data_IF_308012461851
#
_entry.id   IF_308012461851
#
_cell.length_a   1.000
_cell.length_b   1.000
_cell.length_c   1.000
_cell.angle_alpha   90.00
_cell.angle_beta   90.00
_cell.angle_gamma   90.00
#
_symmetry.space_group_name_H-M   'P 1'
#
loop_
_entity.id
_entity.type
_entity.pdbx_description
1 polymer ?
#
# COMPACT_ATOMS: atom_id res chain seq x y z
N UNK A 1 -41.02 -1.08 12.64
CA UNK A 1 -40.77 -0.29 12.12
C UNK A 1 -39.67 -1.15 10.54
N UNK A 2 -41.04 -0.76 9.59
CA UNK A 2 -40.45 -1.38 8.07
C UNK A 2 -39.19 -0.70 8.31
N UNK A 3 -37.74 -1.33 7.51
CA UNK A 3 -36.66 -1.04 7.48
C UNK A 3 -36.39 0.06 5.84
N UNK A 4 -36.47 1.25 6.61
CA UNK A 4 -35.82 1.93 4.94
C UNK A 4 -35.17 1.68 4.16
N UNK A 5 -35.61 1.21 2.97
CA UNK A 5 -34.93 1.06 1.60
C UNK A 5 -34.23 2.05 1.64
N UNK A 6 -33.28 2.30 1.46
CA UNK A 6 -32.19 3.33 0.92
C UNK A 6 -31.98 3.43 -0.76
N UNK A 7 -31.84 4.39 -1.50
CA UNK A 7 -31.72 4.53 -2.67
C UNK A 7 -30.81 2.71 -3.64
N UNK A 8 -31.34 2.52 -4.51
CA UNK A 8 -30.42 1.78 -5.25
C UNK A 8 -28.88 2.81 -6.16
N UNK A 9 -28.43 1.99 -5.98
CA UNK A 9 -26.79 2.51 -6.62
C UNK A 9 -26.49 1.51 -8.05
N UNK A 10 -25.53 2.30 -8.68
CA UNK A 10 -24.79 1.16 -9.65
C UNK A 10 -23.73 0.52 -9.28
N UNK A 11 -23.02 1.23 -8.10
CA UNK A 11 -21.97 1.09 -7.54
C UNK A 11 -21.50 1.05 -5.86
N UNK A 12 -21.60 0.28 -5.03
CA UNK A 12 -21.24 0.71 -3.56
C UNK A 12 -19.96 0.17 -3.29
N UNK A 13 -19.01 1.07 -3.05
CA UNK A 13 -17.31 0.66 -3.12
C UNK A 13 -17.48 0.67 -1.29
N UNK A 14 -17.25 -0.99 -0.52
CA UNK A 14 -16.83 -0.89 0.95
C UNK A 14 -15.41 -0.60 1.29
N UNK A 15 -14.96 0.14 1.99
CA UNK A 15 -13.56 0.86 2.41
C UNK A 15 -13.32 2.00 2.06
N UNK A 16 -13.38 3.25 2.66
CA UNK A 16 -12.45 4.54 2.41
C UNK A 16 -10.81 4.51 2.74
N UNK A 17 -10.52 3.68 2.61
CA UNK A 17 -9.27 3.65 2.62
C UNK A 17 -8.56 4.18 0.44
N UNK A 18 -7.48 4.16 0.85
CA UNK A 18 -6.43 4.60 -0.47
C UNK A 18 -7.15 4.15 -1.50
N UNK A 19 -7.10 3.13 -1.70
CA UNK A 19 -7.64 1.97 -2.64
C UNK A 19 -9.24 2.36 -3.16
N UNK A 20 -9.95 1.92 -2.51
CA UNK A 20 -11.40 2.52 -2.17
C UNK A 20 -11.57 3.94 -2.83
N UNK A 21 -11.32 4.59 -2.68
CA UNK A 21 -11.18 6.34 -2.77
C UNK A 21 -11.44 6.35 -3.87
N UNK A 22 -9.72 5.67 -4.23
CA UNK A 22 -9.04 5.39 -5.60
C UNK A 22 -9.83 5.86 -6.85
N UNK A 23 -10.50 4.28 -6.11
CA UNK A 23 -11.72 3.88 -7.21
C UNK A 23 -12.92 5.36 -7.42
N UNK A 24 -13.56 5.45 -6.70
CA UNK A 24 -14.40 6.07 -6.59
C UNK A 24 -13.93 7.75 -7.49
N UNK A 25 -12.96 8.01 -7.48
CA UNK A 25 -12.43 9.43 -7.73
C UNK A 25 -12.23 8.81 -9.58
N UNK A 26 -11.63 8.04 -9.93
CA UNK A 26 -11.12 7.46 -11.15
C UNK A 26 -12.41 6.88 -12.09
N UNK A 27 -13.75 6.74 -11.10
CA UNK A 27 -15.02 6.57 -11.67
C UNK A 27 -15.85 8.54 -12.13
N UNK A 28 -14.99 8.40 -13.51
CA UNK A 28 -16.12 9.66 -14.49
C UNK A 28 -17.33 9.72 -14.71
N UNK A 29 -17.92 9.03 -14.49
CA UNK A 29 -18.87 8.85 -15.61
C UNK A 29 -20.17 9.50 -14.57
N UNK A 30 -20.88 10.56 -14.62
CA UNK A 30 -21.80 11.68 -14.42
C UNK A 30 -23.17 10.06 -13.94
N UNK A 31 -23.33 9.75 -14.60
CA UNK A 31 -24.81 8.81 -14.80
C UNK A 31 -24.98 8.11 -13.96
N UNK A 32 -23.62 7.59 -13.59
CA UNK A 32 -23.31 6.22 -12.18
C UNK A 32 -23.74 6.90 -10.58
N UNK A 33 -24.54 6.60 -10.45
CA UNK A 33 -25.02 6.51 -8.52
C UNK A 33 -23.69 5.66 -8.26
N UNK A 34 -23.31 6.43 -7.00
CA UNK A 34 -21.79 5.13 -5.98
C UNK A 34 -22.44 6.03 -4.97
N UNK A 35 -21.76 4.75 -3.70
CA UNK A 35 -21.99 4.69 -2.25
C UNK A 35 -20.23 4.55 -1.93
N UNK A 36 -20.06 5.41 -1.19
CA UNK A 36 -18.60 4.52 -0.49
C UNK A 36 -19.15 4.67 0.86
N UNK A 37 -18.81 3.24 1.07
CA UNK A 37 -19.56 2.68 2.79
C UNK A 37 -18.05 2.13 3.56
N UNK A 38 -17.65 2.98 4.85
CA UNK A 38 -16.84 2.60 5.48
C UNK A 38 -17.09 2.46 7.21
N UNK A 39 -16.56 1.76 7.92
CA UNK A 39 -16.84 1.40 9.41
C UNK A 39 -16.25 2.36 10.21
N UNK A 40 -15.46 3.17 9.48
CA UNK A 40 -14.48 3.90 10.19
C UNK A 40 -14.78 5.33 10.07
N UNK A 41 -14.98 6.52 11.10
CA UNK A 41 -15.20 8.27 10.62
C UNK A 41 -13.64 8.35 10.69
N UNK A 42 -12.48 8.43 9.74
CA UNK A 42 -11.81 9.04 9.59
C UNK A 42 -11.28 10.62 9.83
N UNK A 43 -11.20 11.34 10.77
CA UNK A 43 -11.01 12.46 11.33
C UNK A 43 -10.35 13.42 10.32
N UNK A 44 -10.46 14.23 9.59
CA UNK A 44 -9.92 15.25 8.50
C UNK A 44 -8.40 15.58 9.22
N UNK A 45 -7.43 15.41 8.62
CA UNK A 45 -5.97 15.72 8.89
C UNK A 45 -5.42 16.95 9.06
N UNK A 46 -4.86 16.97 10.36
CA UNK A 46 -4.72 19.06 10.63
C UNK A 46 -3.92 19.21 9.34
N UNK A 47 -3.65 20.84 9.00
CA UNK A 47 -2.94 21.06 8.08
C UNK A 47 -1.65 21.28 8.86
N UNK A 48 -0.82 21.03 7.40
CA UNK A 48 0.88 20.57 7.97
C UNK A 48 1.18 22.11 8.86
N UNK A 49 1.15 23.14 8.96
CA UNK A 49 1.47 24.11 9.72
C UNK A 49 0.82 24.19 11.27
N UNK A 50 -0.16 23.25 11.43
CA UNK A 50 -0.52 22.87 12.70
C UNK A 50 0.12 21.43 13.10
N UNK A 51 0.65 20.88 12.22
CA UNK A 51 1.34 19.20 12.47
C UNK A 51 2.87 20.13 13.51
N UNK A 52 3.13 19.26 14.78
CA UNK A 52 4.47 19.08 14.92
C UNK A 52 5.33 18.91 14.05
N UNK A 53 6.70 18.92 14.13
CA UNK A 53 7.45 18.34 12.77
C UNK A 53 7.72 17.08 12.95
N UNK A 54 7.44 16.43 14.56
CA UNK A 54 8.16 15.35 14.60
C UNK A 54 6.60 14.30 14.52
N UNK A 55 5.75 14.60 14.42
CA UNK A 55 4.73 14.17 14.09
C UNK A 55 4.16 13.54 12.79
N UNK A 56 4.45 11.86 12.77
CA UNK A 56 4.40 11.48 11.37
C UNK A 56 3.23 10.21 11.38
N UNK A 57 2.35 10.01 10.90
CA UNK A 57 1.24 9.11 10.70
C UNK A 57 2.42 7.73 10.69
N UNK A 58 1.98 6.77 11.45
CA UNK A 58 2.21 5.78 11.54
C UNK A 58 2.63 4.73 10.52
N UNK A 59 1.74 4.91 9.59
CA UNK A 59 1.80 4.49 7.83
C UNK A 59 1.97 4.99 7.10
N UNK A 60 3.39 4.96 6.69
CA UNK A 60 3.76 5.79 5.42
C UNK A 60 3.28 4.58 4.35
N UNK A 61 3.66 5.13 2.78
CA UNK A 61 3.24 4.68 1.48
C UNK A 61 4.81 5.23 0.52
N UNK A 62 5.70 3.92 0.18
CA UNK A 62 6.96 4.01 -0.69
C UNK A 62 5.78 4.06 -2.28
N UNK A 63 5.35 5.47 -2.56
CA UNK A 63 4.54 5.49 -3.90
C UNK A 63 5.51 5.18 -5.41
N UNK A 64 5.33 4.07 -5.89
CA UNK A 64 5.89 4.23 -7.61
C UNK A 64 5.26 5.51 -8.37
N UNK A 65 6.24 5.60 -9.53
CA UNK A 65 5.30 6.46 -10.55
C UNK A 65 4.11 6.30 -10.92
N UNK A 66 4.31 4.98 -11.18
CA UNK A 66 2.84 4.41 -11.91
C UNK A 66 1.58 5.01 -10.66
N UNK A 67 1.96 5.18 -9.62
CA UNK A 67 0.82 5.16 -8.75
C UNK A 67 0.59 6.58 -8.13
N UNK A 68 1.91 7.52 -8.52
CA UNK A 68 1.53 9.31 -8.40
C UNK A 68 0.38 9.25 -9.80
N UNK A 69 1.17 8.66 -10.97
CA UNK A 69 0.23 9.26 -12.12
C UNK A 69 -1.25 8.90 -12.20
N UNK A 70 -1.49 7.73 -11.50
CA UNK A 70 -2.91 7.15 -10.96
C UNK A 70 -3.83 8.12 -9.38
N UNK A 71 -3.04 8.34 -8.90
CA UNK A 71 -3.25 9.63 -8.40
C UNK A 71 -3.86 11.24 -8.76
N UNK A 72 -2.85 11.52 -9.35
CA UNK A 72 -2.76 12.73 -10.50
C UNK A 72 -4.27 12.62 -11.10
N UNK A 73 -5.00 11.27 -11.77
CA UNK A 73 -5.98 11.50 -12.95
C UNK A 73 -6.92 11.15 -11.85
N UNK A 74 -7.13 10.54 -10.51
CA UNK A 74 -7.98 10.72 -9.47
C UNK A 74 -8.12 12.17 -8.67
N UNK A 75 -6.98 12.99 -9.14
CA UNK A 75 -7.34 14.59 -8.66
C UNK A 75 -6.88 14.82 -7.26
N UNK A 76 -6.28 13.64 -6.53
CA UNK A 76 -5.61 13.71 -5.50
C UNK A 76 -4.88 14.45 -5.58
N UNK A 77 -3.14 14.39 -6.32
CA UNK A 77 -2.22 14.90 -6.62
C UNK A 77 -1.62 16.36 -5.85
N UNK A 78 -2.85 17.20 -6.40
CA UNK A 78 -2.71 18.61 -6.67
C UNK A 78 -2.63 19.29 -5.10
N UNK A 79 -3.75 18.19 -4.21
CA UNK A 79 -4.06 18.83 -2.70
C UNK A 79 -2.87 17.57 -2.01
N UNK A 80 -2.08 16.92 -2.20
CA UNK A 80 -1.18 16.22 -2.31
C UNK A 80 0.23 17.46 -1.85
N UNK A 81 0.25 17.82 -3.05
CA UNK A 81 1.93 18.44 -3.15
C UNK A 81 1.61 20.11 -1.99
N UNK A 82 0.61 20.30 -1.74
CA UNK A 82 0.30 21.08 -0.51
C UNK A 82 0.36 20.76 1.01
N UNK A 83 0.15 19.27 1.05
CA UNK A 83 1.40 18.77 2.29
C UNK A 83 2.52 18.20 2.34
N UNK A 84 2.93 17.50 3.25
CA UNK A 84 4.60 17.03 3.28
C UNK A 84 4.68 15.54 3.03
N UNK A 85 5.21 15.42 1.44
CA UNK A 85 5.72 14.18 1.07
C UNK A 85 7.42 14.34 0.54
N UNK A 86 8.16 13.34 0.80
CA UNK A 86 9.54 13.32 0.57
C UNK A 86 9.92 12.42 -0.94
N UNK A 87 10.17 13.02 -1.69
CA UNK A 87 10.73 12.37 -2.76
C UNK A 87 12.00 11.59 -2.45
N UNK A 88 12.42 10.25 -2.93
CA UNK A 88 13.42 9.93 -3.11
C UNK A 88 14.13 9.66 -4.31
N UNK A 89 15.61 9.73 -4.48
CA UNK A 89 16.15 10.05 -6.05
C UNK A 89 17.17 8.46 -5.91
N UNK A 90 17.52 8.24 -4.78
CA UNK A 90 18.60 6.72 -4.63
C UNK A 90 17.62 5.92 -3.63
N UNK A 91 18.24 4.42 -4.06
CA UNK A 91 17.83 3.34 -2.79
C UNK A 91 19.10 2.34 -2.50
N UNK A 92 19.34 2.37 -1.37
CA UNK A 92 20.63 1.21 -1.25
C UNK A 92 20.07 0.25 -0.38
N UNK A 93 20.21 -0.76 -0.98
CA UNK A 93 20.06 -2.47 -0.57
C UNK A 93 21.45 -2.85 -0.69
N UNK A 94 21.74 -3.19 1.03
CA UNK A 94 22.47 -4.71 1.31
C UNK A 94 22.29 -5.66 2.21
N UNK A 95 23.72 -6.52 2.45
CA UNK A 95 23.57 -7.85 3.42
C UNK A 95 24.13 -7.72 4.47
N UNK A 96 23.77 -7.85 5.23
CA UNK A 96 23.97 -8.09 6.68
C UNK A 96 24.73 -8.91 6.54
N UNK A 97 24.80 -10.40 6.52
CA UNK A 97 25.94 -11.31 6.15
C UNK A 97 27.21 -11.47 5.30
N UNK A 98 27.57 -10.47 4.31
CA UNK A 98 28.11 -10.50 3.54
C UNK A 98 28.72 -9.26 2.76
N UNK A 99 29.59 -8.94 1.74
CA UNK A 99 29.62 -7.45 1.20
C UNK A 99 28.70 -7.07 -0.06
N UNK A 100 27.65 -8.12 -0.30
CA UNK A 100 26.74 -7.89 -1.54
C UNK A 100 25.96 -6.33 -1.08
N UNK A 101 26.25 -5.66 -2.54
CA UNK A 101 25.46 -4.11 -2.01
C UNK A 101 24.64 -3.61 -3.33
N UNK A 102 23.52 -2.94 -3.64
CA UNK A 102 23.07 -2.74 -5.17
C UNK A 102 22.87 -1.37 -4.59
N UNK A 103 23.15 -0.25 -4.87
CA UNK A 103 22.36 0.82 -5.53
C UNK A 103 21.97 1.03 -6.54
N UNK A 104 20.35 1.51 -6.78
CA UNK A 104 19.72 2.00 -7.38
C UNK A 104 19.62 3.79 -7.73
N UNK A 105 19.35 4.34 -8.74
CA UNK A 105 19.47 6.02 -8.70
C UNK A 105 18.70 6.36 -9.79
N UNK A 106 18.11 7.05 -9.58
CA UNK A 106 17.04 7.87 -10.34
C UNK A 106 17.56 8.74 -11.84
N UNK A 107 18.77 8.63 -11.58
CA UNK A 107 19.83 9.50 -12.71
C UNK A 107 20.04 8.57 -13.52
N UNK A 108 20.46 7.17 -13.10
CA UNK A 108 20.97 5.86 -13.90
C UNK A 108 19.76 5.49 -14.98
N UNK A 109 18.78 5.93 -14.43
CA UNK A 109 17.18 5.37 -14.63
C UNK A 109 16.55 6.21 -16.01
N UNK A 110 17.49 7.58 -15.68
CA UNK A 110 16.64 8.73 -16.50
C UNK A 110 15.69 9.23 -16.41
N UNK A 111 15.32 9.38 -15.23
CA UNK A 111 13.86 9.49 -14.11
C UNK A 111 13.92 10.63 -13.53
N UNK A 112 12.72 11.18 -13.05
CA UNK A 112 13.41 12.94 -11.63
C UNK A 112 13.56 11.81 -10.43
N UNK A 113 13.23 10.89 -9.77
CA UNK A 113 12.58 10.10 -8.85
C UNK A 113 12.69 9.04 -8.68
N UNK A 114 13.16 7.89 -8.15
CA UNK A 114 12.55 6.54 -7.94
C UNK A 114 11.50 6.18 -6.84
N UNK A 115 10.86 6.84 -6.44
CA UNK A 115 9.47 7.14 -5.87
C UNK A 115 8.92 8.36 -4.55
N UNK A 116 7.84 8.03 -3.87
CA UNK A 116 7.31 9.28 -3.48
C UNK A 116 7.53 8.31 -2.03
N UNK A 117 7.79 8.83 -0.68
CA UNK A 117 7.49 8.23 0.45
C UNK A 117 6.03 9.51 1.08
N UNK A 118 5.26 9.22 1.42
CA UNK A 118 3.72 10.00 1.59
C UNK A 118 3.12 9.29 3.00
N UNK A 119 2.63 9.87 3.95
CA UNK A 119 1.84 9.63 5.08
C UNK A 119 0.35 8.98 4.37
N UNK A 120 -0.07 7.77 4.86
CA UNK A 120 -1.28 7.40 4.09
C UNK A 120 -2.16 8.34 4.38
N UNK A 121 -2.57 8.91 5.71
CA UNK A 121 -3.83 9.81 6.23
C UNK A 121 -4.32 10.87 4.88
N UNK A 122 -2.45 11.47 4.42
CA UNK A 122 -2.55 12.74 3.21
C UNK A 122 -3.39 12.41 1.95
N UNK A 123 -3.03 10.90 1.60
CA UNK A 123 -3.60 10.11 0.43
C UNK A 123 -4.95 10.32 0.58
N UNK A 124 -6.03 10.28 1.87
CA UNK A 124 -7.04 9.29 2.10
C UNK A 124 -7.46 10.76 1.81
N UNK A 125 -7.07 11.99 2.68
CA UNK A 125 -7.65 12.88 2.96
C UNK A 125 -7.37 13.94 1.85
N UNK A 126 -6.79 13.88 0.93
CA UNK A 126 -7.09 14.14 -0.39
C UNK A 126 -7.68 14.08 -1.32
N UNK A 127 -7.59 12.54 -1.28
CA UNK A 127 -9.03 11.84 -1.97
C UNK A 127 -10.60 12.57 -1.65
N UNK A 128 -10.98 11.96 -0.18
CA UNK A 128 -12.19 12.53 0.82
C UNK A 128 -12.41 14.04 -0.11
N UNK A 129 -11.47 15.23 0.15
CA UNK A 129 -11.26 16.44 -0.32
C UNK A 129 -12.41 16.78 -1.40
N UNK A 130 -11.46 15.49 -2.55
CA UNK A 130 -11.78 15.44 -4.02
C UNK A 130 -12.98 15.35 -3.80
N UNK A 131 -13.23 13.86 -3.78
CA UNK A 131 -14.66 13.53 -3.51
C UNK A 131 -15.84 13.66 -2.96
N UNK A 132 -16.18 15.11 -1.74
CA UNK A 132 -17.34 15.75 -0.93
C UNK A 132 -17.70 16.30 -2.40
N UNK A 133 -16.90 16.65 -3.83
CA UNK A 133 -17.39 17.70 -4.78
C UNK A 133 -18.03 17.27 -5.70
N UNK A 134 -18.28 16.19 -5.42
CA UNK A 134 -19.02 14.91 -6.20
C UNK A 134 -20.23 14.69 -6.07
N UNK A 135 -21.30 15.27 -7.10
CA UNK A 135 -22.73 14.90 -6.89
C UNK A 135 -23.80 13.72 -7.04
N UNK A 136 -22.76 12.86 -7.64
CA UNK A 136 -23.27 11.69 -7.73
C UNK A 136 -22.52 10.58 -6.88
N UNK A 137 -22.23 10.85 -6.02
CA UNK A 137 -21.57 9.92 -4.70
C UNK A 137 -22.04 10.45 -3.48
N UNK A 138 -22.11 9.35 -2.54
CA UNK A 138 -22.91 9.27 -1.28
C UNK A 138 -21.48 8.57 -0.41
N UNK A 139 -21.39 9.20 0.87
CA UNK A 139 -20.78 8.56 1.47
C UNK A 139 -20.77 8.53 2.86
N UNK A 140 -20.95 6.54 3.61
CA UNK A 140 -21.72 6.66 4.63
C UNK A 140 -20.59 6.06 5.40
N UNK A 141 -20.43 6.83 6.74
CA UNK A 141 -19.26 6.98 7.82
C UNK A 141 -19.66 7.50 8.59
N UNK A 142 -19.55 7.36 9.95
CA UNK A 142 -19.11 5.43 10.49
C UNK A 142 -20.37 5.29 10.13
N UNK A 143 -20.10 3.17 9.05
CA UNK A 143 -21.02 2.75 8.73
C UNK A 143 -20.61 1.29 8.70
N UNK A 144 -21.12 0.25 9.35
CA UNK A 144 -20.92 -0.78 9.45
C UNK A 144 -20.90 -2.07 8.31
N UNK A 145 -21.08 -2.88 7.54
CA UNK A 145 -21.47 -3.92 6.94
C UNK A 145 -21.61 -5.15 7.85
N UNK A 146 -22.86 -5.30 7.96
CA UNK A 146 -23.41 -7.07 8.70
C UNK A 146 -23.69 -8.20 7.93
N UNK A 147 -24.41 -7.97 6.64
CA UNK A 147 -24.89 -9.02 6.32
C UNK A 147 -24.88 -8.63 4.57
N UNK A 148 -24.59 -9.87 3.44
CA UNK A 148 -24.60 -9.14 2.11
C UNK A 148 -25.44 -10.74 1.80
N UNK A 149 -26.50 -9.70 1.11
CA UNK A 149 -27.57 -10.77 0.25
C UNK A 149 -27.18 -10.69 -1.56
N UNK A 150 -26.68 -12.05 -1.88
CA UNK A 150 -26.58 -11.94 -3.53
C UNK A 150 -27.53 -12.00 -4.72
N UNK A 151 -28.31 -11.31 -4.87
CA UNK A 151 -29.42 -11.93 -6.14
C UNK A 151 -28.88 -11.31 -7.94
N UNK A 152 -29.63 -11.96 -8.49
CA UNK A 152 -29.34 -12.49 -9.87
C UNK A 152 -28.90 -10.89 -10.11
N UNK A 153 -29.77 -9.66 -9.91
CA UNK A 153 -29.35 -8.34 -10.39
C UNK A 153 -29.19 -7.61 -9.22
N UNK A 154 -29.27 -7.50 -7.92
CA UNK A 154 -28.12 -6.48 -7.18
C UNK A 154 -28.10 -7.36 -6.36
N UNK A 155 -26.50 -6.87 -5.35
CA UNK A 155 -26.46 -7.08 -4.04
C UNK A 155 -27.13 -6.17 -3.10
N UNK A 156 -27.82 -6.95 -1.90
CA UNK A 156 -28.31 -6.39 -0.63
C UNK A 156 -27.27 -5.54 0.40
N UNK A 157 -26.72 -4.81 0.73
CA UNK A 157 -25.67 -5.13 2.01
C UNK A 157 -26.98 -4.34 3.00
N UNK A 158 -26.50 -5.33 4.52
CA UNK A 158 -27.38 -4.49 5.61
C UNK A 158 -26.30 -4.25 6.76
N UNK A 159 -26.50 -2.87 7.21
CA UNK A 159 -25.82 -2.42 7.99
C UNK A 159 -25.98 -2.38 9.52
N UNK A 160 -25.20 -2.24 10.42
CA UNK A 160 -25.50 -2.72 11.95
C UNK A 160 -26.95 -1.34 12.04
N UNK A 161 -26.55 -0.43 12.01
CA UNK A 161 -28.09 0.69 12.35
C UNK A 161 -29.30 -0.30 11.42
N UNK A 162 -29.36 -1.14 10.62
CA UNK A 162 -30.27 -1.58 10.14
C UNK A 162 -30.78 -0.97 8.42
N UNK A 163 -29.71 0.13 8.10
CA UNK A 163 -29.93 0.84 6.88
C UNK A 163 -29.76 -0.36 5.61
N UNK A 164 -30.73 -0.44 4.54
CA UNK A 164 -30.54 -1.38 3.69
C UNK A 164 -30.02 -0.51 2.08
N UNK A 165 -28.63 -1.20 1.92
CA UNK A 165 -28.24 -0.50 0.20
C UNK A 165 -28.15 -1.21 -0.66
N UNK A 166 -28.27 -1.06 -1.71
CA UNK A 166 -28.86 -1.90 -3.22
C UNK A 166 -28.10 -1.60 -4.14
N UNK A 167 -27.32 -2.17 -4.46
CA UNK A 167 -26.28 -1.77 -5.67
C UNK A 167 -26.59 -3.42 -6.64
N UNK A 168 -25.66 -2.63 -8.27
CA UNK A 168 -26.15 -3.95 -9.39
C UNK A 168 -24.31 -4.24 -9.31
N UNK A 169 -23.50 -3.18 -8.70
CA UNK A 169 -21.81 -4.04 -8.22
C UNK A 169 -21.81 -3.50 -6.95
N UNK A 170 -21.15 -4.32 -6.30
CA UNK A 170 -20.17 -4.14 -5.33
C UNK A 170 -18.85 -4.48 -5.30
N UNK A 171 -17.75 -3.76 -4.29
CA UNK A 171 -16.43 -3.55 -4.57
C UNK A 171 -15.48 -3.86 -3.25
N UNK A 172 -15.14 -4.60 -3.18
CA UNK A 172 -14.78 -4.54 -1.70
C UNK A 172 -13.19 -4.18 -1.45
N UNK A 173 -13.16 -3.18 -1.12
CA UNK A 173 -11.31 -2.30 -1.24
C UNK A 173 -11.37 -2.04 0.72
N UNK A 174 -12.28 -3.30 1.46
CA UNK A 174 -12.02 -2.54 3.05
C UNK A 174 -11.16 -3.46 3.49
N UNK A 175 -9.64 -3.55 3.02
CA UNK A 175 -8.45 -3.91 3.34
C UNK A 175 -8.24 -5.57 4.14
N UNK A 176 -7.49 -5.78 4.74
CA UNK A 176 -7.30 -7.28 4.70
C UNK A 176 -7.56 -8.19 5.52
N UNK A 177 -8.69 -7.37 6.29
CA UNK A 177 -9.55 -8.18 7.25
C UNK A 177 -11.02 -7.78 6.53
N UNK A 178 -10.90 -8.30 5.26
CA UNK A 178 -12.29 -7.13 4.42
C UNK A 178 -13.82 -8.16 4.96
N UNK A 179 -14.57 -7.70 5.12
CA UNK A 179 -15.80 -8.36 5.74
C UNK A 179 -16.53 -9.06 4.34
N UNK A 180 -16.59 -7.72 3.43
CA UNK A 180 -16.87 -8.36 2.00
C UNK A 180 -16.69 -9.65 1.53
N UNK A 181 -15.35 -9.52 1.49
CA UNK A 181 -14.84 -11.23 0.66
C UNK A 181 -14.84 -12.23 1.72
N UNK A 182 -15.38 -12.59 3.34
CA UNK A 182 -15.86 -13.20 4.15
C UNK A 182 -17.30 -13.17 3.83
N UNK A 183 -18.16 -12.63 3.88
CA UNK A 183 -19.57 -12.41 3.65
C UNK A 183 -19.70 -13.01 2.11
N UNK A 184 -19.38 -13.03 1.21
CA UNK A 184 -19.28 -13.44 0.01
C UNK A 184 -18.90 -14.94 -0.33
N UNK A 185 -18.39 -15.29 0.79
CA UNK A 185 -17.21 -16.63 0.63
C UNK A 185 -16.43 -16.45 -0.43
N UNK A 186 -15.61 -16.03 -0.67
CA UNK A 186 -14.34 -16.20 -1.49
C UNK A 186 -13.27 -16.99 -0.79
N UNK A 187 -13.28 -17.79 -1.50
CA UNK A 187 -11.77 -18.86 -0.87
C UNK A 187 -10.35 -18.05 -1.35
N UNK A 188 -9.53 -18.12 -0.06
CA UNK A 188 -8.78 -17.53 0.15
C UNK A 188 -7.16 -18.64 0.16
N UNK A 189 -6.40 -17.86 0.18
CA UNK A 189 -4.94 -18.91 0.06
C UNK A 189 -4.08 -18.06 1.67
N UNK A 190 -3.70 -18.55 2.48
CA UNK A 190 -2.91 -17.71 3.01
C UNK A 190 -1.79 -18.88 3.72
N UNK A 191 -0.62 -17.97 3.81
CA UNK A 191 0.80 -18.28 4.19
C UNK A 191 1.40 -17.33 4.87
N UNK A 192 1.89 -17.93 6.26
CA UNK A 192 2.07 -16.78 7.98
C UNK A 192 4.22 -16.75 7.04
N UNK A 193 4.33 -15.89 7.31
CA UNK A 193 5.53 -15.13 7.38
C UNK A 193 6.63 -15.73 8.29
N UNK A 194 5.56 -15.77 9.20
CA UNK A 194 6.43 -15.99 10.71
C UNK A 194 7.12 -14.64 11.34
N UNK A 195 6.75 -13.47 10.79
CA UNK A 195 7.47 -12.22 11.19
C UNK A 195 6.64 -11.27 11.34
N UNK A 196 6.93 -10.51 12.36
CA UNK A 196 5.99 -9.37 12.73
C UNK A 196 7.11 -8.26 12.08
N UNK A 197 6.22 -6.98 12.03
CA UNK A 197 6.65 -5.50 11.50
C UNK A 197 6.82 -4.64 12.55
N UNK A 198 8.05 -4.01 13.18
CA UNK A 198 8.13 -2.81 13.83
C UNK A 198 8.22 -1.79 12.94
N UNK A 199 7.22 -0.98 13.31
CA UNK A 199 7.17 0.64 12.58
C UNK A 199 7.16 1.49 13.51
N UNK A 200 8.20 2.44 13.44
CA UNK A 200 8.10 3.81 14.26
C UNK A 200 8.65 4.78 12.52
N UNK A 201 8.49 5.99 13.63
CA UNK A 201 9.67 7.22 12.83
C UNK A 201 10.84 7.56 13.87
N UNK A 202 11.85 7.94 13.25
CA UNK A 202 12.87 7.48 13.88
C UNK A 202 13.84 9.09 13.47
N UNK A 203 14.75 9.69 14.67
CA UNK A 203 15.33 11.33 14.68
C UNK A 203 17.04 10.61 14.05
N UNK A 204 17.56 10.54 13.08
CA UNK A 204 18.91 10.08 12.54
C UNK A 204 19.62 11.38 12.69
N UNK A 205 20.99 11.16 12.95
CA UNK A 205 22.63 11.92 13.56
C UNK A 205 22.98 12.35 12.53
N UNK A 206 22.86 11.90 10.74
CA UNK A 206 22.95 12.28 9.83
C UNK A 206 22.03 12.74 8.68
N UNK A 207 21.76 13.53 7.84
CA UNK A 207 20.40 13.31 6.99
C UNK A 207 20.62 12.62 5.55
N UNK A 208 19.10 11.80 5.26
CA UNK A 208 19.10 10.71 4.66
C UNK A 208 19.49 11.08 3.15
N UNK A 209 19.83 12.22 2.90
CA UNK A 209 19.92 13.05 1.48
C UNK A 209 19.23 12.23 0.54
N UNK A 210 17.67 12.03 0.56
CA UNK A 210 16.80 11.38 -0.33
C UNK A 210 17.01 10.32 -0.72
N UNK A 211 17.25 9.29 0.22
CA UNK A 211 18.11 8.13 -0.29
C UNK A 211 16.96 6.87 0.88
N UNK A 212 16.16 6.25 0.38
CA UNK A 212 15.81 5.10 1.14
C UNK A 212 16.68 3.73 1.05
N UNK A 213 17.06 3.41 2.36
CA UNK A 213 17.73 2.21 2.67
C UNK A 213 17.49 0.97 3.50
N UNK A 214 17.64 -0.16 3.05
CA UNK A 214 17.34 -1.67 3.13
C UNK A 214 18.43 -2.28 3.54
N UNK A 215 18.26 -2.83 4.79
CA UNK A 215 19.44 -3.84 5.09
C UNK A 215 18.56 -5.26 4.90
N UNK A 216 19.01 -6.55 4.42
CA UNK A 216 19.04 -7.83 4.90
C UNK A 216 19.01 -8.26 5.71
N UNK A 217 18.93 -8.79 7.03
CA UNK A 217 19.13 -9.81 8.26
C UNK A 217 18.80 -11.15 8.22
N UNK A 218 19.27 -11.70 8.79
CA UNK A 218 19.09 -13.05 8.72
C UNK A 218 17.61 -13.18 9.80
N UNK A 219 17.75 -12.06 10.68
CA UNK A 219 16.16 -12.15 11.40
C UNK A 219 15.40 -11.30 11.01
N UNK A 220 15.16 -11.11 9.22
CA UNK A 220 14.62 -10.13 8.93
C UNK A 220 15.43 -8.58 8.13
N UNK A 221 14.22 -8.25 7.55
CA UNK A 221 14.67 -6.99 6.35
C UNK A 221 14.21 -5.52 7.48
N UNK A 222 15.09 -4.77 7.38
CA UNK A 222 15.18 -3.14 8.04
C UNK A 222 15.22 -2.40 6.63
N UNK A 223 14.32 -1.49 6.60
CA UNK A 223 14.13 -0.53 6.31
C UNK A 223 13.76 0.84 6.67
N UNK A 224 14.85 1.77 5.63
CA UNK A 224 14.46 3.00 6.43
C UNK A 224 13.79 4.14 4.95
N UNK A 225 12.68 4.94 5.45
CA UNK A 225 12.29 5.69 4.00
C UNK A 225 12.26 6.76 4.70
N UNK A 226 12.91 7.53 3.56
CA UNK A 226 13.00 9.32 3.73
C UNK A 226 11.90 10.03 4.35
N UNK A 227 11.78 11.01 5.15
CA UNK A 227 10.58 11.77 5.58
C UNK A 227 11.49 12.92 5.47
N UNK A 228 10.16 13.92 5.46
CA UNK A 228 10.10 15.44 4.81
C UNK A 228 9.60 15.80 5.98
N UNK A 229 10.25 16.92 6.92
CA UNK A 229 8.87 17.74 7.41
C UNK A 229 7.92 18.81 6.70
N UNK A 230 8.10 18.96 5.30
CA UNK A 230 7.63 20.11 4.55
C UNK A 230 8.17 21.55 4.70
N UNK A 231 8.33 21.91 6.21
CA UNK A 231 8.38 23.36 6.46
C UNK A 231 9.42 23.88 6.45
N UNK A 232 11.25 23.14 5.98
CA UNK A 232 11.75 23.58 6.11
C UNK A 232 12.69 22.31 5.01
N UNK A 233 13.66 23.37 4.09
CA UNK A 233 14.68 22.56 3.11
C UNK A 233 15.82 21.41 3.72
N UNK A 234 16.07 21.96 4.70
CA UNK A 234 17.33 21.05 5.67
C UNK A 234 16.89 19.85 6.50
N UNK A 235 15.50 19.62 7.12
CA UNK A 235 15.12 18.99 7.75
C UNK A 235 15.26 17.59 7.13
N UNK A 236 16.10 16.82 6.63
CA UNK A 236 15.93 15.52 6.45
C UNK A 236 16.73 14.04 7.14
N UNK A 237 16.29 14.43 8.61
CA UNK A 237 16.98 13.81 9.58
C UNK A 237 15.69 12.45 10.17
N UNK A 238 14.87 12.59 9.27
CA UNK A 238 13.43 11.94 9.84
C UNK A 238 13.33 11.05 9.09
N UNK A 239 13.55 9.64 8.86
CA UNK A 239 12.77 8.34 8.68
C UNK A 239 12.01 7.69 9.36
N UNK A 240 11.00 6.86 8.58
CA UNK A 240 9.97 5.79 8.74
C UNK A 240 10.55 4.48 8.55
N UNK A 241 10.71 3.52 9.78
CA UNK A 241 11.46 2.34 9.65
C UNK A 241 10.44 1.28 9.50
N UNK A 242 10.67 0.30 9.15
CA UNK A 242 9.84 -1.29 8.64
C UNK A 242 11.36 -2.05 9.10
N UNK A 243 10.85 -2.52 10.21
CA UNK A 243 12.05 -3.38 10.86
C UNK A 243 10.83 -5.06 10.97
N UNK A 244 11.52 -5.80 9.89
CA UNK A 244 10.55 -6.95 10.17
C UNK A 244 11.42 -8.01 10.69
N UNK A 245 10.74 -8.34 11.60
CA UNK A 245 11.71 -9.53 12.40
C UNK A 245 10.87 -10.97 13.05
N UNK A 246 11.19 -12.27 13.47
CA UNK A 246 10.42 -13.43 13.67
C UNK A 246 9.70 -12.75 14.93
N UNK A 247 8.65 -13.51 15.38
CA UNK A 247 8.05 -12.61 16.07
C UNK A 247 8.05 -12.69 17.67
N UNK A 248 9.31 -13.74 18.34
CA UNK A 248 9.65 -13.48 19.61
C UNK A 248 10.86 -12.29 19.46
N UNK A 249 11.78 -12.41 18.40
CA UNK A 249 12.50 -10.94 19.01
C UNK A 249 11.81 -9.73 18.58
N UNK A 250 10.77 -9.68 17.41
CA UNK A 250 9.71 -8.30 17.51
C UNK A 250 9.87 -8.12 18.50
N UNK A 251 8.98 -8.89 19.51
CA UNK A 251 7.99 -8.47 20.96
C UNK A 251 9.31 -7.94 22.05
N UNK A 252 10.51 -8.96 21.58
CA UNK A 252 11.96 -7.85 22.62
C UNK A 252 11.79 -6.28 22.55
N UNK A 253 12.37 -6.77 20.85
CA UNK A 253 12.41 -5.22 20.27
C UNK A 253 11.46 -3.87 20.69
N UNK A 254 10.46 -4.82 20.67
CA UNK A 254 8.93 -3.92 21.01
C UNK A 254 8.84 -3.16 22.04
N UNK A 255 9.49 -4.09 23.46
CA UNK A 255 9.49 -3.92 24.90
C UNK A 255 10.60 -3.50 25.32
N UNK A 256 11.50 -2.83 24.56
CA UNK A 256 12.82 -1.97 24.50
C UNK A 256 12.58 -0.84 25.49
N UNK A 257 12.49 0.36 26.11
CA UNK A 257 13.04 1.35 26.33
C UNK A 257 12.95 2.07 25.28
N UNK A 258 12.94 3.16 25.23
CA UNK A 258 13.37 4.15 23.65
C UNK A 258 14.41 4.13 23.36
N UNK A 259 15.25 4.43 24.85
CA UNK A 259 16.79 4.70 24.50
C UNK A 259 17.50 3.45 23.99
N UNK A 260 16.96 2.05 24.60
CA UNK A 260 17.78 1.17 24.37
C UNK A 260 17.70 0.43 22.53
N UNK A 261 16.23 0.76 22.11
CA UNK A 261 15.73 0.87 20.35
C UNK A 261 16.30 1.43 19.76
N UNK A 262 16.80 2.76 20.49
CA UNK A 262 17.67 3.65 19.04
C UNK A 262 18.72 2.77 19.34
N UNK A 263 19.16 2.61 20.24
CA UNK A 263 20.88 2.03 20.46
C UNK A 263 21.05 0.54 19.55
N UNK A 264 19.52 -0.42 19.52
CA UNK A 264 19.26 -1.34 18.90
C UNK A 264 19.32 -1.18 16.99
N UNK A 265 18.54 -0.09 16.92
CA UNK A 265 18.42 0.18 15.39
C UNK A 265 19.44 0.82 14.87
N UNK A 266 20.44 1.25 15.46
CA UNK A 266 21.74 2.02 15.06
C UNK A 266 22.54 0.57 14.99
N UNK A 267 23.13 -0.40 15.82
CA UNK A 267 23.55 -1.05 15.53
C UNK A 267 22.88 -2.28 13.73
N UNK A 268 21.85 -2.14 14.22
CA UNK A 268 21.32 -2.97 13.14
C UNK A 268 21.30 -2.21 11.66
N UNK A 269 21.34 -1.48 11.88
CA UNK A 269 21.70 -0.20 10.74
C UNK A 269 23.30 -0.33 9.99
N UNK A 270 24.13 -0.20 10.94
CA UNK A 270 25.72 -0.05 10.81
C UNK A 270 25.77 1.05 10.40
N UNK A 271 25.06 1.88 11.66
CA UNK A 271 25.04 3.69 11.68
C UNK A 271 25.44 4.18 10.51
N UNK A 272 24.54 3.30 9.61
CA UNK A 272 24.73 4.09 8.16
C UNK A 272 24.19 6.18 8.07
N UNK A 273 23.25 6.23 9.03
CA UNK A 273 22.45 7.61 9.20
C UNK A 273 23.19 8.00 10.18
N UNK A 274 24.19 7.65 10.62
CA UNK A 274 24.61 7.98 12.19
C UNK A 274 24.23 7.27 13.31
N UNK A 275 23.82 7.93 14.76
CA UNK A 275 23.18 7.15 15.59
C UNK A 275 21.58 7.80 15.62
N UNK A 276 21.10 6.83 15.65
CA UNK A 276 19.18 6.96 15.83
C UNK A 276 19.52 7.96 17.31
N UNK A 277 18.74 9.18 17.28
CA UNK A 277 18.73 9.81 18.14
C UNK A 277 17.39 10.38 18.92
N UNK A 278 16.31 9.86 18.15
CA UNK A 278 15.02 9.79 18.73
C UNK A 278 13.94 8.90 18.11
N UNK A 279 13.01 8.16 18.93
CA UNK A 279 12.12 7.62 17.91
C UNK A 279 10.69 7.54 18.65
N UNK A 280 9.80 7.52 17.49
CA UNK A 280 8.00 7.81 17.94
C UNK A 280 8.29 6.53 18.57
N UNK A 281 6.46 6.30 19.19
CA UNK A 281 5.62 4.94 19.56
C UNK A 281 6.05 4.00 18.07
N UNK A 282 6.31 2.91 18.96
CA UNK A 282 6.41 1.83 18.29
C UNK A 282 4.99 1.16 17.94
N UNK A 283 5.06 0.55 16.82
CA UNK A 283 3.87 -0.50 16.34
C UNK A 283 4.21 -1.27 15.91
N UNK A 284 3.30 -2.50 16.10
CA UNK A 284 3.76 -3.69 15.79
C UNK A 284 2.69 -4.66 14.58
N UNK A 285 2.67 -4.85 14.15
CA UNK A 285 2.13 -5.94 12.69
C UNK A 285 2.43 -6.82 12.70
N UNK A 286 1.80 -7.92 12.50
CA UNK A 286 1.71 -9.07 12.33
C UNK A 286 1.65 -9.13 10.51
N UNK A 287 2.85 -9.68 10.08
CA UNK A 287 3.08 -9.95 8.28
C UNK A 287 2.51 -11.51 8.05
N UNK A 288 1.05 -11.15 7.27
CA UNK A 288 0.54 -12.20 6.71
C UNK A 288 0.48 -12.29 5.23
N UNK A 289 0.90 -13.32 4.52
CA UNK A 289 0.72 -13.09 3.14
C UNK A 289 -1.20 -13.55 2.65
N UNK A 290 -2.03 -12.90 2.29
CA UNK A 290 -3.30 -13.59 1.32
C UNK A 290 -3.43 -13.49 0.31
N UNK A 291 -4.14 -14.32 -0.63
CA UNK A 291 -4.20 -14.36 -1.99
C UNK A 291 -5.42 -15.12 -2.00
N UNK A 292 -6.58 -13.91 -2.82
CA UNK A 292 -7.74 -14.54 -2.58
C UNK A 292 -8.02 -15.30 -3.99
N UNK A 293 -8.70 -16.46 -4.24
CA UNK A 293 -8.11 -17.19 -5.59
C UNK A 293 -8.99 -17.06 -6.80
N UNK A 294 -9.74 -16.01 -6.61
CA UNK A 294 -10.68 -15.20 -7.53
C UNK A 294 -11.31 -14.24 -6.44
N UNK A 295 -10.60 -12.87 -7.54
CA UNK A 295 -10.67 -11.06 -7.65
C UNK A 295 -12.34 -11.04 -7.91
N UNK A 296 -13.19 -12.15 -8.46
CA UNK A 296 -14.13 -11.46 -8.68
C UNK A 296 -15.34 -12.66 -8.38
N UNK A 297 -16.74 -12.13 -7.87
CA UNK A 297 -17.66 -13.36 -8.38
C UNK A 297 -18.97 -12.78 -8.40
N UNK A 298 -19.64 -13.34 -9.63
CA UNK A 298 -20.63 -12.35 -10.05
C UNK A 298 -20.62 -10.92 -9.75
N UNK A 299 -21.66 -10.36 -9.05
CA UNK A 299 -21.53 -8.55 -8.70
C UNK A 299 -20.45 -8.04 -7.40
N UNK A 300 -19.77 -9.05 -7.43
CA UNK A 300 -18.72 -8.61 -6.76
C UNK A 300 -17.57 -8.49 -7.07
N UNK A 301 -16.69 -7.51 -6.82
CA UNK A 301 -15.11 -7.44 -7.07
C UNK A 301 -14.20 -7.11 -5.63
N UNK A 302 -13.21 -7.99 -5.60
CA UNK A 302 -12.18 -7.37 -4.77
C UNK A 302 -11.16 -6.49 -5.23
N UNK A 303 -10.74 -5.30 -4.29
CA UNK A 303 -9.72 -4.37 -4.83
C UNK A 303 -8.39 -4.27 -3.79
N UNK A 304 -7.18 -3.95 -3.87
CA UNK A 304 -6.24 -4.41 -2.68
C UNK A 304 -6.00 -5.24 -1.77
N UNK A 305 -5.89 -5.09 -0.60
CA UNK A 305 -5.53 -5.69 0.51
C UNK A 305 -7.14 -6.76 0.72
N UNK A 306 -8.52 -6.74 -0.14
CA UNK A 306 -9.15 -7.32 0.65
C UNK A 306 -8.94 -8.57 -1.01
N UNK A 307 -8.34 -8.22 -1.82
CA UNK A 307 -7.73 -9.48 -2.82
C UNK A 307 -6.58 -10.07 -2.36
N UNK A 308 -5.90 -8.87 -1.92
CA UNK A 308 -4.39 -9.72 -1.57
C UNK A 308 -3.72 -9.27 -0.91
N UNK A 309 -3.18 -9.75 -0.11
CA UNK A 309 -2.04 -9.01 0.87
C UNK A 309 -0.88 -9.50 0.98
N UNK A 310 0.40 -8.47 0.67
CA UNK A 310 1.66 -8.84 0.40
C UNK A 310 2.74 -8.57 1.39
N UNK A 311 3.86 -9.20 1.80
CA UNK A 311 4.88 -8.78 2.56
C UNK A 311 5.23 -7.06 2.21
N UNK A 312 5.28 -6.41 2.81
CA UNK A 312 5.89 -4.70 3.44
C UNK A 312 7.08 -4.40 2.59
N UNK A 313 7.73 -5.65 2.17
CA UNK A 313 9.15 -5.06 1.38
C UNK A 313 9.19 -3.75 0.71
N UNK A 314 9.62 -3.19 1.12
CA UNK A 314 9.95 -1.54 0.08
C UNK A 314 8.52 -0.83 0.25
N UNK A 315 7.40 -0.91 1.05
CA UNK A 315 5.99 -0.31 0.98
C UNK A 315 4.87 -0.48 -0.62
N UNK A 316 5.58 -1.25 -0.75
CA UNK A 316 4.50 -2.15 -2.26
C UNK A 316 3.29 -2.31 -2.07
N UNK A 317 2.43 -2.44 -0.86
CA UNK A 317 1.32 -3.06 -1.05
C UNK A 317 0.04 -1.50 -1.40
N UNK A 318 0.16 -0.72 -1.07
CA UNK A 318 -0.11 0.43 -1.50
C UNK A 318 -0.36 0.82 -2.92
N UNK A 319 0.80 0.44 -3.80
CA UNK A 319 0.87 0.72 -4.99
C UNK A 319 0.08 -0.75 -5.77
N UNK A 320 0.25 -1.75 -5.37
CA UNK A 320 -0.49 -3.00 -5.88
C UNK A 320 -2.00 -2.93 -5.99
N UNK A 321 -2.66 -2.10 -5.26
CA UNK A 321 -3.87 -1.49 -4.87
C UNK A 321 -4.02 -0.08 -5.47
N UNK A 322 -3.29 0.47 -5.51
CA UNK A 322 -3.41 1.39 -6.84
C UNK A 322 -3.61 0.96 -7.97
N UNK A 323 -2.97 0.29 -8.43
CA UNK A 323 -3.19 -0.21 -10.06
C UNK A 323 -4.18 -1.38 -10.58
N UNK A 324 -4.79 -2.17 -8.94
CA UNK A 324 -5.94 -2.52 -9.00
C UNK A 324 -7.09 -1.39 -9.11
N UNK A 325 -7.00 -0.49 -8.25
CA UNK A 325 -7.87 0.29 -8.40
C UNK A 325 -8.11 1.03 -9.65
N UNK A 326 -7.03 1.30 -10.61
CA UNK A 326 -6.91 1.58 -12.26
C UNK A 326 -7.54 0.47 -12.95
N UNK A 327 -6.94 -0.43 -13.03
CA UNK A 327 -7.13 -1.64 -13.95
C UNK A 327 -9.02 -2.09 -13.95
N UNK A 328 -9.65 -2.07 -12.29
CA UNK A 328 -10.87 -2.48 -12.30
C UNK A 328 -11.85 -1.42 -13.01
N UNK A 329 -11.46 0.22 -12.69
CA UNK A 329 -12.23 1.35 -13.44
C UNK A 329 -11.94 1.68 -14.72
N UNK A 330 -11.20 1.36 -15.60
CA UNK A 330 -10.45 1.04 -16.72
C UNK A 330 -10.97 -0.31 -17.35
N UNK A 331 -11.59 -1.49 -17.14
CA UNK A 331 -12.59 -2.43 -17.39
C UNK A 331 -14.12 -1.93 -17.22
N UNK A 332 -14.61 -1.78 -15.79
CA UNK A 332 -15.74 -1.32 -15.68
C UNK A 332 -16.25 0.09 -16.74
N UNK A 333 -15.13 0.96 -17.68
CA UNK A 333 -15.36 2.30 -18.31
C UNK A 333 -15.55 1.47 -19.61
N UNK A 334 -14.59 0.60 -19.94
CA UNK A 334 -14.37 0.21 -21.61
C UNK A 334 -15.91 -0.73 -21.89
N UNK A 335 -16.34 -1.49 -20.79
CA UNK A 335 -17.61 -2.34 -20.79
C UNK A 335 -18.56 -1.47 -20.71
N UNK A 336 -19.19 -0.06 -20.17
CA UNK A 336 -20.01 0.78 -19.98
C UNK A 336 -19.78 1.90 -21.50
N UNK A 337 -18.99 1.73 -22.09
CA UNK A 337 -18.85 2.51 -23.68
C UNK A 337 -18.99 0.98 -24.65
N UNK A 338 -18.83 0.17 -24.46
CA UNK A 338 -19.52 -0.97 -25.14
C UNK A 338 -20.75 -1.42 -24.37
N UNK A 339 -21.60 -0.62 -23.95
CA UNK A 339 -22.78 -0.68 -23.79
C UNK A 339 -23.52 -1.59 -22.76
N UNK A 340 -22.35 -2.14 -21.73
CA UNK A 340 -22.44 -3.56 -20.94
C UNK A 340 -22.72 -3.16 -19.60
N UNK A 341 -23.58 -3.68 -18.66
CA UNK A 341 -23.55 -3.51 -17.64
C UNK A 341 -22.49 -3.51 -16.26
N UNK A 342 -22.24 -2.61 -15.33
CA UNK A 342 -21.29 -2.40 -14.82
C UNK A 342 -20.64 -3.88 -13.64
N UNK A 343 -21.88 -4.52 -13.66
CA UNK A 343 -21.16 -5.95 -12.98
C UNK A 343 -21.38 -7.32 -14.11
N UNK A 344 -21.18 -6.85 -15.53
CA UNK A 344 -20.73 -7.64 -16.69
C UNK A 344 -19.78 -8.82 -16.20
N UNK A 345 -20.27 -9.78 -16.68
CA UNK A 345 -19.11 -11.15 -16.59
C UNK A 345 -17.94 -10.85 -16.98
N UNK A 346 -18.49 -10.41 -18.46
CA UNK A 346 -16.94 -10.18 -19.14
C UNK A 346 -16.15 -9.07 -18.65
N UNK A 347 -16.76 -7.93 -18.00
CA UNK A 347 -15.32 -6.41 -17.17
C UNK A 347 -15.14 -7.37 -15.92
N UNK A 348 -15.69 -8.12 -15.15
CA UNK A 348 -15.01 -9.03 -13.97
C UNK A 348 -14.04 -10.05 -14.33
N UNK A 349 -13.85 -10.57 -15.06
CA UNK A 349 -13.30 -11.85 -16.07
C UNK A 349 -12.20 -10.74 -16.46
N UNK A 350 -11.91 -9.85 -17.53
CA UNK A 350 -11.22 -9.16 -17.73
C UNK A 350 -10.10 -8.38 -16.50
N UNK A 351 -10.78 -7.84 -15.41
CA UNK A 351 -10.24 -7.07 -14.56
C UNK A 351 -9.55 -8.25 -13.56
N UNK A 352 -9.79 -9.36 -13.33
CA UNK A 352 -9.29 -10.88 -12.56
C UNK A 352 -7.99 -11.18 -13.42
N UNK A 353 -8.16 -11.00 -14.94
CA UNK A 353 -7.18 -12.09 -15.60
C UNK A 353 -5.85 -10.97 -15.58
N UNK A 354 -6.57 -9.06 -15.83
CA UNK A 354 -5.24 -8.50 -15.87
C UNK A 354 -4.64 -8.43 -14.64
N UNK A 355 -5.11 -8.81 -13.16
CA UNK A 355 -4.72 -8.01 -12.19
C UNK A 355 -3.81 -9.42 -11.80
N UNK A 356 -4.85 -10.75 -11.41
CA UNK A 356 -4.13 -11.70 -10.84
C UNK A 356 -2.74 -12.41 -11.48
N UNK A 357 -2.45 -12.42 -12.73
CA UNK A 357 -1.31 -12.47 -13.12
C UNK A 357 -0.27 -12.02 -12.95
N UNK A 358 -0.56 -10.85 -12.75
CA UNK A 358 0.56 -9.62 -12.22
C UNK A 358 1.03 -9.72 -10.89
N UNK A 359 -0.02 -9.62 -9.72
CA UNK A 359 0.13 -9.81 -8.47
C UNK A 359 0.62 -10.80 -8.05
N UNK A 360 -0.26 -12.30 -8.80
CA UNK A 360 1.14 -13.73 -8.43
C UNK A 360 2.29 -13.47 -8.61
N UNK A 361 2.58 -12.73 -9.99
CA UNK A 361 4.14 -12.96 -10.57
C UNK A 361 4.98 -11.76 -9.15
N UNK A 362 4.27 -10.39 -9.17
CA UNK A 362 5.07 -10.17 -7.94
C UNK A 362 5.17 -11.03 -6.58
N UNK A 363 4.00 -11.34 -6.05
CA UNK A 363 3.91 -12.42 -4.64
C UNK A 363 5.27 -13.52 -4.67
N UNK A 364 5.35 -13.81 -6.33
CA UNK A 364 5.95 -15.05 -6.20
C UNK A 364 7.86 -14.51 -6.16
N UNK A 365 8.12 -13.15 -6.70
CA UNK A 365 9.45 -12.68 -6.47
C UNK A 365 9.74 -12.30 -5.12
N UNK A 366 8.66 -11.78 -4.44
CA UNK A 366 9.08 -11.19 -3.16
C UNK A 366 9.42 -12.53 -2.23
N UNK A 367 8.63 -13.86 -2.48
CA UNK A 367 8.96 -15.05 -1.84
C UNK A 367 10.50 -15.13 -2.18
N UNK A 368 10.74 -15.01 -3.35
CA UNK A 368 11.80 -15.79 -3.95
C UNK A 368 13.08 -14.69 -3.26
N UNK A 369 12.79 -13.52 -3.12
CA UNK A 369 13.96 -12.20 -2.68
C UNK A 369 13.50 -13.35 -0.79
N UNK A 370 12.91 -13.36 -0.35
CA UNK A 370 12.35 -13.68 0.86
C UNK A 370 13.72 -15.18 1.11
N UNK A 371 13.53 -16.02 0.28
CA UNK A 371 13.99 -17.42 0.65
C UNK A 371 15.60 -17.45 0.38
N UNK A 372 15.88 -16.60 -0.97
CA UNK A 372 17.42 -16.02 -1.46
C UNK A 372 18.55 -15.51 -0.26
N UNK A 373 17.44 -14.28 0.74
CA UNK A 373 18.02 -14.32 2.41
C UNK A 373 18.09 -14.88 3.25
N UNK A 374 16.89 -15.92 3.40
CA UNK A 374 16.81 -16.54 4.61
C UNK A 374 17.53 -17.83 4.40
N UNK A 375 18.37 -17.95 3.49
CA UNK A 375 19.02 -19.35 3.23
C UNK A 375 20.39 -19.05 3.67
N UNK A 376 20.72 -19.58 4.92
CA UNK A 376 22.47 -19.90 5.43
C UNK A 376 23.34 -20.38 4.96
N UNK A 377 22.99 -21.68 3.60
CA UNK A 377 23.87 -22.27 2.85
C UNK A 377 24.76 -21.45 2.46
N UNK A 378 26.00 -21.67 2.80
CA UNK A 378 27.79 -21.17 2.31
C UNK A 378 27.23 -21.19 0.93
N UNK A 379 26.74 -21.64 0.00
CA UNK A 379 26.83 -21.42 -1.54
C UNK A 379 25.66 -20.52 -1.76
N UNK A 380 24.85 -20.74 -1.49
CA UNK A 380 23.65 -19.07 -1.53
C UNK A 380 24.32 -18.14 -0.72
N UNK A 381 24.50 -17.65 0.21
CA UNK A 381 25.68 -16.59 0.53
C UNK A 381 26.53 -16.36 -0.59
N UNK A 382 27.21 -17.06 -0.77
CA UNK A 382 28.31 -16.78 -1.63
C UNK A 382 27.49 -16.05 -3.37
N UNK A 383 26.72 -17.00 -3.72
CA UNK A 383 25.31 -16.61 -4.93
C UNK A 383 24.96 -15.13 -4.66
N UNK A 384 24.21 -15.22 -3.77
CA UNK A 384 23.62 -13.64 -3.35
C UNK A 384 24.73 -12.54 -3.33
N UNK A 385 26.14 -12.48 -2.76
CA UNK A 385 26.70 -11.73 -2.91
C UNK A 385 27.18 -11.46 -4.60
N UNK A 386 27.76 -12.35 -4.64
CA UNK A 386 28.31 -12.74 -6.33
C UNK A 386 26.71 -11.64 -7.04
N UNK A 387 25.74 -12.56 -7.17
CA UNK A 387 24.87 -11.74 -8.09
C UNK A 387 24.41 -10.61 -7.45
N UNK A 388 24.50 -10.39 -6.16
CA UNK A 388 23.98 -8.39 -5.87
C UNK A 388 25.16 -7.80 -6.59
N UNK A 389 26.60 -7.75 -6.53
CA UNK A 389 27.35 -7.10 -6.82
C UNK A 389 27.28 -7.41 -8.55
N UNK A 390 27.02 -8.23 -9.08
CA UNK A 390 26.99 -8.88 -10.65
C UNK A 390 25.82 -7.80 -11.22
N UNK A 391 24.90 -7.66 -10.45
CA UNK A 391 23.68 -6.68 -10.72
C UNK A 391 23.57 -5.72 -10.59
N UNK A 392 24.53 -4.95 -9.98
CA UNK A 392 25.01 -3.83 -9.83
C UNK A 392 25.75 -3.25 -10.77
N UNK A 393 26.98 -4.08 -11.20
CA UNK A 393 27.63 -4.19 -12.03
C UNK A 393 27.35 -3.99 -13.96
N UNK A 394 25.60 -4.72 -13.94
CA UNK A 394 25.08 -5.12 -15.05
C UNK A 394 23.44 -3.86 -15.11
N UNK A 395 24.48 -2.98 -15.92
CA UNK A 395 23.42 -2.11 -15.96
C UNK A 395 22.23 -2.32 -16.68
N UNK A 396 22.17 -2.86 -17.20
CA UNK A 396 20.96 -3.11 -17.96
C UNK A 396 19.60 -4.17 -17.36
N UNK A 397 19.90 -5.30 -16.34
CA UNK A 397 19.49 -6.21 -15.73
C UNK A 397 18.72 -5.10 -14.35
N UNK A 398 19.82 -4.46 -13.99
CA UNK A 398 19.45 -3.26 -12.54
C UNK A 398 18.37 -2.24 -12.71
N UNK A 399 19.09 -1.73 -14.65
CA UNK A 399 17.43 -0.69 -14.68
C UNK A 399 15.85 -1.55 -15.27
N UNK A 400 16.05 -2.83 -15.47
CA UNK A 400 14.75 -3.61 -15.66
C UNK A 400 14.46 -3.83 -14.34
N UNK A 401 14.97 -4.19 -13.37
CA UNK A 401 14.79 -4.52 -12.20
C UNK A 401 13.46 -3.39 -11.56
N UNK A 402 14.43 -2.18 -11.67
CA UNK A 402 14.04 -1.09 -11.09
C UNK A 402 12.79 -0.74 -11.74
N UNK A 403 12.69 -0.22 -12.76
CA UNK A 403 11.51 -0.28 -13.90
C UNK A 403 10.04 -0.94 -13.58
N UNK A 404 10.53 -2.36 -13.50
CA UNK A 404 9.37 -2.91 -12.90
C UNK A 404 8.77 -2.54 -11.42
N UNK A 405 9.74 -2.48 -10.31
CA UNK A 405 9.71 -2.25 -9.45
C UNK A 405 8.93 -0.45 -9.49
N UNK A 406 9.12 0.06 -10.11
CA UNK A 406 8.70 1.45 -10.85
C UNK A 406 7.15 1.19 -10.81
N UNK A 407 6.88 0.01 -11.79
CA UNK A 407 5.37 -0.08 -12.50
C UNK A 407 5.66 0.76 -13.74
N UNK A 408 7.08 1.34 -14.09
CA UNK A 408 6.87 2.02 -15.73
C UNK A 408 6.57 0.97 -17.00
N UNK A 409 7.28 -0.27 -16.37
CA UNK A 409 7.12 -1.03 -17.85
C UNK A 409 5.34 -1.53 -18.13
N UNK A 410 4.60 -1.59 -17.35
CA UNK A 410 3.20 -2.18 -16.63
C UNK A 410 2.13 -1.44 -17.59
#
# INVERSE_FOLDING_TARGET
>A
MKPKVKSDFDIIIVGAGMVGLTIASLLKDDQLRIAVVDKSDTPPVPMVSELESSNFDARVSALSAASREILKRAGAWRIIESKRYCDFSSMFVWDADGTGSVKFSAEELSVPRLGTIIENSFVVDALLENLYKKANLEIFRPCSIISLDEGDESVLLKTEDNLRLRAKLVIAADGVNSKIRELANFRVREWEYNHDAIVATVKTESPHQEMALQRFMQTGPLAFLPLCTGLEIDCQDWSSIVWSAEPSYAKKLFSLSDDEFCFELTQASESRLGRIIDCSRRHLFPLRQRHAVNYSKRRIALAGDAAHSIHPLAGQGANLGLLDAEALVNKITEGLNAGREVADPVIMDRYQRARKAHNLGMMGLMQGFKHLFADETMIVRWLRNVGMSSINDMSMVKNYLARQAMGLDS
#
